data_IF_892731101573
#
_entry.id   IF_892731101573
#
_cell.length_a   1.000
_cell.length_b   1.000
_cell.length_c   1.000
_cell.angle_alpha   90.00
_cell.angle_beta   90.00
_cell.angle_gamma   90.00
#
_symmetry.space_group_name_H-M   'P 1'
#
loop_
_entity.id
_entity.type
_entity.pdbx_description
1 polymer ?
#
# COMPACT_ATOMS: atom_id res chain seq x y z
N UNK A 1 29.89 14.14 -2.38
CA UNK A 1 30.83 13.29 -1.93
C UNK A 1 30.84 11.67 -1.24
N UNK A 2 29.03 11.77 -2.04
CA UNK A 2 28.68 10.51 -1.22
C UNK A 2 28.14 9.70 -1.94
N UNK A 3 28.51 9.66 -3.36
CA UNK A 3 28.35 8.07 -4.23
C UNK A 3 29.01 7.08 -4.39
N UNK A 4 30.62 7.42 -4.26
CA UNK A 4 31.18 6.13 -4.50
C UNK A 4 31.77 5.21 -3.47
N UNK A 5 30.97 5.53 -2.28
CA UNK A 5 30.80 4.64 -1.17
C UNK A 5 29.78 3.43 -1.12
N UNK A 6 28.60 3.41 -2.22
CA UNK A 6 27.63 2.34 -1.82
C UNK A 6 28.14 1.62 -2.98
N UNK A 7 28.91 1.20 -3.80
CA UNK A 7 28.91 0.10 -5.55
C UNK A 7 29.30 -1.12 -4.79
N UNK A 8 29.78 -1.28 -3.72
CA UNK A 8 30.14 -2.10 -3.33
C UNK A 8 29.02 -3.73 -2.22
N UNK A 9 28.17 -2.45 -1.76
CA UNK A 9 26.57 -3.31 -1.31
C UNK A 9 25.84 -3.20 -2.63
N UNK A 10 25.21 -2.14 -3.20
CA UNK A 10 24.83 -2.31 -4.26
C UNK A 10 25.15 -3.39 -5.38
N UNK A 11 26.34 -3.53 -5.50
CA UNK A 11 26.71 -4.89 -7.05
C UNK A 11 26.49 -6.15 -6.27
N UNK A 12 26.10 -5.81 -4.88
CA UNK A 12 25.51 -7.40 -3.85
C UNK A 12 24.57 -7.76 -4.03
N UNK A 13 23.42 -6.94 -4.10
CA UNK A 13 22.34 -6.62 -3.79
C UNK A 13 21.92 -7.03 -5.21
N UNK A 14 22.37 -6.32 -6.16
CA UNK A 14 21.92 -6.85 -7.14
C UNK A 14 22.84 -7.85 -7.63
N UNK A 15 23.43 -8.72 -7.63
CA UNK A 15 23.43 -10.42 -7.89
C UNK A 15 22.39 -11.11 -7.47
N UNK A 16 22.07 -10.70 -5.90
CA UNK A 16 21.15 -11.49 -5.11
C UNK A 16 19.82 -10.68 -5.41
N UNK A 17 19.41 -10.00 -6.39
CA UNK A 17 18.34 -9.53 -6.58
C UNK A 17 16.88 -10.34 -6.51
N UNK A 18 16.73 -11.26 -7.81
CA UNK A 18 16.00 -12.64 -7.55
C UNK A 18 15.10 -13.08 -6.15
N UNK A 19 16.62 -13.07 -5.58
CA UNK A 19 16.26 -14.36 -4.26
C UNK A 19 15.68 -12.97 -3.48
N UNK A 20 15.76 -12.01 -3.50
CA UNK A 20 15.28 -10.94 -2.56
C UNK A 20 13.97 -10.40 -2.55
N UNK A 21 13.83 -10.49 -4.25
CA UNK A 21 12.35 -9.78 -4.71
C UNK A 21 11.00 -11.31 -4.44
N UNK A 22 11.90 -11.94 -4.71
CA UNK A 22 10.80 -13.51 -5.05
C UNK A 22 10.72 -13.51 -3.30
N UNK A 23 11.57 -13.44 -2.14
CA UNK A 23 11.00 -13.46 -0.84
C UNK A 23 9.84 -12.45 0.00
N UNK A 24 10.25 -11.69 -1.11
CA UNK A 24 9.69 -9.87 -0.50
C UNK A 24 8.13 -10.29 -1.06
N UNK A 25 7.94 -10.85 -2.47
CA UNK A 25 6.80 -11.04 -2.83
C UNK A 25 6.38 -12.28 -1.98
N UNK A 26 7.01 -12.93 -1.74
CA UNK A 26 5.98 -14.25 -1.07
C UNK A 26 5.65 -13.81 0.60
N UNK A 27 6.64 -12.93 1.02
CA UNK A 27 6.12 -12.13 1.98
C UNK A 27 5.00 -11.10 2.23
N UNK A 28 4.80 -10.32 1.11
CA UNK A 28 3.72 -9.36 0.86
C UNK A 28 2.51 -10.47 0.78
N UNK A 29 2.56 -11.48 -0.27
CA UNK A 29 1.32 -11.90 -0.49
C UNK A 29 0.92 -12.94 0.43
N UNK A 30 1.91 -13.30 1.45
CA UNK A 30 1.56 -13.92 2.72
C UNK A 30 0.43 -13.43 3.85
N UNK A 31 0.48 -11.93 3.53
CA UNK A 31 -0.05 -10.88 4.66
C UNK A 31 -1.58 -11.12 3.97
N UNK A 32 -2.04 -11.73 2.72
CA UNK A 32 -3.79 -11.62 2.33
C UNK A 32 -4.17 -13.08 2.58
N UNK A 33 -5.60 -13.03 2.34
CA UNK A 33 -6.42 -14.29 2.61
C UNK A 33 -5.96 -15.30 1.48
N UNK A 34 -5.89 -16.49 2.29
CA UNK A 34 -5.80 -17.50 1.40
C UNK A 34 -6.27 -17.80 0.27
N UNK A 35 -7.45 -17.84 -0.11
CA UNK A 35 -7.76 -17.48 -1.43
C UNK A 35 -7.08 -16.60 -2.20
N UNK A 36 -6.98 -15.30 -1.84
CA UNK A 36 -6.12 -14.38 -2.23
C UNK A 36 -4.67 -14.54 -2.70
N UNK A 37 -4.01 -15.57 -2.03
CA UNK A 37 -2.61 -16.02 -1.95
C UNK A 37 -2.39 -17.18 -3.06
N UNK A 38 -3.69 -18.05 -3.29
CA UNK A 38 -3.29 -18.95 -4.23
C UNK A 38 -3.77 -18.16 -5.51
N UNK A 39 -4.72 -16.99 -6.00
CA UNK A 39 -4.58 -16.51 -7.23
C UNK A 39 -3.17 -15.88 -7.45
N UNK A 40 -2.61 -14.85 -6.67
CA UNK A 40 -1.53 -14.21 -7.15
C UNK A 40 -0.14 -15.10 -7.01
N UNK A 41 0.16 -16.55 -6.71
CA UNK A 41 0.76 -17.45 -6.71
C UNK A 41 0.59 -18.06 -7.78
N UNK A 42 -0.30 -18.63 -8.14
CA UNK A 42 -1.06 -19.90 -9.12
C UNK A 42 -0.88 -19.10 -11.21
N UNK A 43 -0.87 -18.05 -11.19
CA UNK A 43 -0.90 -17.56 -12.27
C UNK A 43 0.51 -16.91 -12.49
N UNK A 44 1.31 -17.08 -13.48
CA UNK A 44 2.48 -16.47 -13.79
C UNK A 44 2.25 -15.38 -15.21
N UNK A 45 1.16 -15.34 -15.61
CA UNK A 45 0.63 -14.92 -16.90
C UNK A 45 0.32 -13.37 -16.57
N UNK A 46 0.71 -12.87 -17.06
CA UNK A 46 0.41 -10.97 -16.87
C UNK A 46 -0.67 -10.58 -17.39
N UNK A 47 -1.40 -11.47 -18.03
CA UNK A 47 -2.79 -10.94 -18.65
C UNK A 47 -3.52 -12.12 -17.57
N UNK A 48 -3.23 -13.16 -17.32
CA UNK A 48 -4.23 -14.16 -16.14
C UNK A 48 -4.23 -13.63 -14.78
N UNK A 49 -2.74 -12.62 -14.88
CA UNK A 49 -2.89 -12.38 -13.45
C UNK A 49 -2.49 -10.57 -13.08
N UNK A 50 -3.09 -9.54 -13.40
CA UNK A 50 -2.51 -8.16 -13.72
C UNK A 50 -2.16 -7.52 -12.24
N UNK A 51 -3.05 -8.13 -11.30
CA UNK A 51 -2.43 -7.59 -10.08
C UNK A 51 -0.70 -8.03 -9.09
N UNK A 52 -0.83 -9.58 -9.64
CA UNK A 52 0.06 -9.92 -9.27
C UNK A 52 1.65 -9.19 -10.26
N UNK A 53 1.32 -9.30 -11.04
CA UNK A 53 2.63 -8.82 -12.38
C UNK A 53 3.07 -7.52 -12.15
N UNK A 54 1.91 -6.31 -11.63
CA UNK A 54 2.21 -5.02 -11.24
C UNK A 54 2.64 -5.34 -10.12
N UNK A 55 2.17 -5.54 -9.07
CA UNK A 55 3.34 -5.76 -8.05
C UNK A 55 4.56 -6.01 -8.11
N UNK A 56 5.00 -7.15 -9.04
CA UNK A 56 6.20 -7.81 -9.06
C UNK A 56 6.84 -6.22 -10.18
N UNK A 57 6.50 -6.05 -11.02
CA UNK A 57 6.79 -4.53 -12.18
C UNK A 57 7.52 -3.74 -10.75
N UNK A 58 6.27 -3.19 -10.07
CA UNK A 58 6.80 -2.01 -9.06
C UNK A 58 7.70 -2.42 -8.20
N UNK A 59 7.95 -3.61 -7.62
CA UNK A 59 8.75 -4.40 -6.66
C UNK A 59 9.96 -4.14 -7.27
N UNK A 60 10.16 -4.24 -8.82
CA UNK A 60 11.86 -4.69 -9.41
C UNK A 60 12.22 -2.88 -9.47
N UNK A 61 11.32 -1.88 -10.08
CA UNK A 61 11.27 -0.57 -10.24
C UNK A 61 11.58 0.13 -9.18
N UNK A 62 11.45 -0.22 -7.76
CA UNK A 62 11.71 -0.15 -6.37
C UNK A 62 12.55 -0.22 -6.50
N UNK A 63 13.27 -1.32 -6.24
CA UNK A 63 14.87 -1.79 -5.96
C UNK A 63 15.65 -1.67 -7.08
N UNK A 64 15.41 -1.58 -7.71
CA UNK A 64 16.36 -0.69 -8.62
C UNK A 64 16.33 0.96 -8.32
N UNK A 65 15.82 1.71 -7.89
CA UNK A 65 15.67 3.20 -7.38
C UNK A 65 16.41 3.22 -6.30
N UNK A 66 16.18 2.40 -5.57
CA UNK A 66 16.60 2.22 -4.10
C UNK A 66 18.53 1.67 -4.35
N UNK A 67 18.70 0.80 -5.29
CA UNK A 67 20.17 0.87 -5.55
C UNK A 67 20.86 1.90 -6.47
N UNK A 68 20.32 2.51 -7.44
CA UNK A 68 20.98 3.82 -8.27
C UNK A 68 20.90 5.03 -7.15
N UNK A 69 20.57 4.49 -6.48
CA UNK A 69 20.30 6.20 -5.45
C UNK A 69 19.43 7.33 -6.18
N UNK A 70 18.24 7.22 -7.03
CA UNK A 70 17.78 7.79 -7.28
C UNK A 70 16.37 7.69 -6.62
N UNK A 71 15.25 9.01 -6.70
CA UNK A 71 14.46 9.04 -5.83
C UNK A 71 13.66 8.32 -5.96
N UNK A 72 12.78 7.79 -5.08
CA UNK A 72 11.58 6.47 -5.62
C UNK A 72 10.15 7.22 -6.07
N UNK A 73 10.64 8.13 -7.05
CA UNK A 73 9.35 9.21 -7.15
C UNK A 73 8.67 8.78 -8.95
N UNK A 74 9.29 7.84 -9.71
CA UNK A 74 8.64 7.18 -10.73
C UNK A 74 7.17 6.82 -10.76
N UNK A 75 6.66 7.07 -11.43
CA UNK A 75 4.70 6.59 -11.48
C UNK A 75 5.00 4.92 -11.65
N UNK A 76 5.88 4.41 -11.97
CA UNK A 76 5.76 2.70 -11.45
C UNK A 76 5.25 1.99 -9.87
N UNK A 77 6.77 3.14 -9.01
CA UNK A 77 6.88 3.16 -7.61
C UNK A 77 5.45 3.63 -7.12
N UNK A 78 4.84 4.85 -7.63
CA UNK A 78 3.88 5.19 -7.04
C UNK A 78 2.58 4.25 -7.11
N UNK A 79 2.21 3.89 -8.26
CA UNK A 79 1.49 3.02 -8.76
C UNK A 79 1.40 1.37 -8.12
N UNK A 80 2.49 0.50 -7.88
CA UNK A 80 2.87 -0.06 -7.16
C UNK A 80 2.60 0.11 -5.49
N UNK A 81 2.89 1.25 -4.69
CA UNK A 81 2.24 1.54 -3.34
C UNK A 81 1.23 1.78 -3.45
N UNK A 82 0.29 2.53 -4.29
CA UNK A 82 -0.86 3.02 -4.06
C UNK A 82 -1.91 1.53 -4.24
N UNK A 83 -1.13 0.84 -5.25
CA UNK A 83 -2.21 -0.64 -5.10
C UNK A 83 -1.95 -1.44 -4.22
N UNK A 84 -1.09 -1.50 -3.42
CA UNK A 84 -0.81 -2.75 -2.33
C UNK A 84 -1.66 -1.61 -1.08
N UNK A 85 -1.04 -0.44 -0.75
CA UNK A 85 -2.11 0.62 0.10
C UNK A 85 -3.74 0.68 0.47
N UNK A 86 -3.98 0.90 -1.24
CA UNK A 86 -5.53 0.85 -1.46
C UNK A 86 -6.23 -0.57 -0.87
N UNK A 87 -5.49 -1.48 -1.50
CA UNK A 87 -6.12 -2.47 -0.93
C UNK A 87 -5.98 -3.01 0.63
N UNK A 88 -4.90 -2.61 1.69
CA UNK A 88 -4.89 -2.62 2.77
C UNK A 88 -5.89 -1.76 3.81
N UNK A 89 -6.10 -0.45 3.23
CA UNK A 89 -6.82 0.90 3.54
C UNK A 89 -7.90 0.60 3.86
N UNK A 90 -8.91 -0.68 2.60
CA UNK A 90 -10.02 -0.72 2.55
C UNK A 90 -10.48 -2.04 3.41
N UNK A 91 -9.11 -3.17 3.50
CA UNK A 91 -9.39 -4.33 4.66
C UNK A 91 -8.94 -4.03 5.73
N UNK A 92 -9.05 -2.78 6.31
CA UNK A 92 -9.14 -2.44 7.68
C UNK A 92 -7.77 -2.61 8.33
N UNK A 93 -6.50 -2.78 7.60
CA UNK A 93 -5.18 -2.84 8.40
C UNK A 93 -4.86 -1.92 9.17
N UNK A 94 -4.43 -1.53 10.47
CA UNK A 94 -3.87 -0.52 10.92
C UNK A 94 -2.61 -0.13 10.09
N UNK A 95 -1.88 1.65 10.34
CA UNK A 95 -1.02 2.19 10.05
C UNK A 95 0.02 1.04 9.80
N UNK A 96 0.51 0.87 11.19
CA UNK A 96 1.57 0.11 11.12
C UNK A 96 1.46 -1.15 10.17
N UNK A 97 0.71 -2.19 10.14
CA UNK A 97 0.19 -2.85 9.42
C UNK A 97 0.52 -3.20 7.76
N UNK A 98 -0.34 -1.23 7.43
CA UNK A 98 0.03 -1.32 5.86
C UNK A 98 1.30 -0.63 5.34
N UNK A 99 1.98 -0.27 6.63
CA UNK A 99 3.70 -0.09 5.73
C UNK A 99 4.54 -1.01 5.93
N UNK A 100 3.65 -2.41 6.70
CA UNK A 100 5.21 -3.54 7.49
C UNK A 100 5.69 -3.35 6.14
N UNK A 101 5.15 -4.35 5.30
CA UNK A 101 5.61 -4.99 3.86
C UNK A 101 7.14 -3.91 3.50
N UNK A 102 7.23 -2.60 3.60
CA UNK A 102 8.29 -1.93 3.18
C UNK A 102 9.50 -2.20 4.10
N UNK A 103 9.15 -2.32 5.86
CA UNK A 103 10.12 -2.63 6.39
C UNK A 103 10.89 -4.17 6.31
N UNK A 104 10.05 -5.23 5.81
CA UNK A 104 10.18 -6.36 5.84
C UNK A 104 11.59 -6.83 4.58
N UNK A 105 11.36 -5.53 3.68
CA UNK A 105 12.45 -5.70 2.49
C UNK A 105 14.18 -5.21 3.55
N UNK A 106 14.38 -4.62 4.66
CA UNK A 106 15.20 -4.32 5.38
C UNK A 106 15.51 -6.12 6.13
N UNK A 107 14.37 -6.45 6.46
CA UNK A 107 14.94 -8.06 7.20
C UNK A 107 15.20 -8.72 6.36
N UNK A 108 15.03 -9.13 5.01
CA UNK A 108 15.19 -9.56 3.91
C UNK A 108 17.09 -9.79 3.64
N UNK A 109 17.08 -8.31 3.56
CA UNK A 109 18.80 -7.87 3.43
C UNK A 109 19.01 -8.26 3.75
N UNK A 110 19.14 -7.99 5.33
CA UNK A 110 20.06 -8.80 6.58
C UNK A 110 19.98 -10.00 5.98
N UNK A 111 18.98 -11.04 6.54
CA UNK A 111 19.13 -12.29 6.17
C UNK A 111 20.08 -12.61 5.12
N UNK A 112 19.66 -11.81 3.76
CA UNK A 112 20.38 -12.51 2.85
C UNK A 112 21.65 -12.28 3.00
N UNK A 113 22.44 -11.00 3.23
CA UNK A 113 23.69 -10.46 3.45
C UNK A 113 24.37 -10.90 4.47
N UNK A 114 24.10 -11.44 5.52
CA UNK A 114 24.26 -11.84 6.97
C UNK A 114 25.98 -12.13 6.71
N UNK A 115 26.30 -12.74 5.60
CA UNK A 115 27.74 -13.21 6.00
C UNK A 115 28.69 -11.91 5.42
N UNK A 116 27.99 -11.16 4.60
CA UNK A 116 28.58 -9.94 3.84
C UNK A 116 28.96 -8.68 5.01
N UNK A 117 27.92 -8.42 6.05
CA UNK A 117 27.76 -7.71 6.77
C UNK A 117 28.90 -7.40 8.00
N UNK A 118 29.27 -8.63 7.66
CA UNK A 118 31.06 -8.85 8.75
C UNK A 118 31.67 -8.20 8.69
N UNK A 119 31.58 -7.74 7.17
CA UNK A 119 32.49 -6.42 6.79
C UNK A 119 32.24 -4.98 7.61
N UNK A 120 32.99 -4.24 7.93
CA UNK A 120 32.45 -2.58 8.40
C UNK A 120 31.91 -1.79 7.59
N UNK A 121 32.70 -1.82 6.30
CA UNK A 121 32.55 -0.97 5.39
C UNK A 121 30.65 -1.70 4.59
N UNK A 122 30.48 -2.34 4.08
CA UNK A 122 29.27 -3.18 3.74
C UNK A 122 28.17 -2.57 4.89
N UNK A 123 28.30 -2.64 6.18
CA UNK A 123 27.44 -2.79 7.28
C UNK A 123 27.06 -0.94 7.13
N UNK A 124 27.83 -0.10 6.65
CA UNK A 124 27.80 1.38 6.48
C UNK A 124 27.28 1.50 5.28
N UNK A 125 27.38 1.10 4.48
CA UNK A 125 26.61 1.32 3.66
C UNK A 125 25.39 0.56 3.33
N UNK A 126 25.08 -0.24 4.24
CA UNK A 126 23.25 -0.80 4.45
C UNK A 126 22.75 0.38 5.62
N UNK A 127 23.36 1.15 6.03
CA UNK A 127 22.95 2.41 7.34
C UNK A 127 22.47 3.13 6.43
N UNK A 128 23.08 3.70 5.01
CA UNK A 128 22.65 4.75 4.08
C UNK A 128 21.77 4.09 3.82
N UNK A 129 21.52 2.81 2.86
CA UNK A 129 20.67 2.22 1.79
C UNK A 129 19.35 2.02 3.22
N UNK A 130 19.33 2.00 4.07
CA UNK A 130 17.95 1.70 4.75
C UNK A 130 17.40 2.92 5.14
N UNK A 131 18.15 4.04 4.99
CA UNK A 131 17.37 5.61 5.48
C UNK A 131 16.54 5.92 4.02
N UNK A 132 16.72 4.93 2.75
CA UNK A 132 16.02 5.02 1.93
C UNK A 132 15.21 4.34 1.43
N UNK A 133 15.07 3.30 2.11
CA UNK A 133 13.75 2.37 2.92
C UNK A 133 13.07 3.05 3.46
N UNK A 134 13.45 3.81 4.35
CA UNK A 134 12.80 4.22 5.66
C UNK A 134 12.13 5.50 4.50
N UNK A 135 12.62 6.12 3.85
CA UNK A 135 11.73 7.17 3.30
C UNK A 135 10.73 7.00 2.04
N UNK A 136 10.94 5.49 1.66
CA UNK A 136 9.35 4.91 1.19
C UNK A 136 8.82 4.37 2.43
N UNK A 137 9.04 3.84 3.41
CA UNK A 137 7.93 3.70 4.24
C UNK A 137 6.94 5.05 4.38
N UNK A 138 7.33 6.11 4.54
CA UNK A 138 7.11 7.20 4.90
C UNK A 138 6.18 7.79 3.53
N UNK A 139 6.29 7.73 2.58
CA UNK A 139 5.61 7.60 1.42
C UNK A 139 4.09 6.72 1.14
N UNK A 140 4.60 5.46 1.67
CA UNK A 140 3.51 4.23 1.81
C UNK A 140 2.55 5.18 3.46
N UNK A 141 3.12 5.53 4.09
CA UNK A 141 2.32 5.70 5.01
C UNK A 141 1.39 6.55 5.01
N UNK A 142 2.15 7.80 4.07
CA UNK A 142 1.74 9.07 3.58
C UNK A 142 0.21 9.00 2.64
N UNK A 143 0.43 7.69 1.90
CA UNK A 143 -0.97 6.89 0.45
C UNK A 143 -1.71 6.86 1.54
N UNK A 144 -1.06 5.65 2.58
CA UNK A 144 -2.33 5.05 3.25
C UNK A 144 -3.19 5.93 4.01
N UNK A 145 -2.31 7.07 4.69
CA UNK A 145 -3.33 8.25 5.21
C UNK A 145 -4.51 9.12 4.09
N UNK A 146 -3.82 9.33 3.15
CA UNK A 146 -4.80 9.70 1.99
C UNK A 146 -5.71 8.77 1.73
N UNK A 147 -5.55 7.75 1.45
CA UNK A 147 -6.70 6.48 0.78
C UNK A 147 -7.32 6.55 2.41
N UNK A 148 -7.18 6.33 3.82
CA UNK A 148 -8.15 6.34 4.76
C UNK A 148 -8.74 7.76 4.77
N UNK A 149 -8.55 8.79 4.79
CA UNK A 149 -9.15 9.94 4.44
C UNK A 149 -10.30 10.13 3.44
N UNK A 150 -10.33 9.62 2.61
CA UNK A 150 -10.94 9.52 1.33
C UNK A 150 -12.13 8.74 1.54
N UNK A 151 -12.00 7.33 2.37
CA UNK A 151 -12.95 6.28 2.82
C UNK A 151 -13.94 7.10 3.52
N UNK A 152 -12.94 7.72 4.33
CA UNK A 152 -14.15 8.43 5.52
C UNK A 152 -14.73 9.57 4.97
N UNK A 153 -14.10 10.37 4.43
CA UNK A 153 -15.35 11.12 3.52
C UNK A 153 -16.44 10.96 2.70
N UNK A 154 -16.37 9.22 2.24
CA UNK A 154 -17.13 8.93 0.98
C UNK A 154 -18.02 8.05 2.47
N UNK A 155 -17.76 7.79 3.34
CA UNK A 155 -18.68 7.35 4.82
C UNK A 155 -19.61 8.08 5.21
N UNK A 156 -18.70 9.90 5.68
CA UNK A 156 -19.41 10.03 6.04
C UNK A 156 -20.61 10.79 5.52
N UNK A 157 -20.14 10.99 3.89
CA UNK A 157 -21.08 11.55 2.71
C UNK A 157 -22.34 10.40 2.66
N UNK A 158 -22.06 9.49 2.67
CA UNK A 158 -23.12 8.50 2.45
C UNK A 158 -24.18 8.55 3.54
N UNK A 159 -23.63 8.63 4.68
CA UNK A 159 -24.42 8.29 6.07
C UNK A 159 -25.29 10.30 5.62
N UNK A 160 -24.88 11.13 5.41
CA UNK A 160 -25.44 12.44 5.65
C UNK A 160 -26.78 12.32 4.48
N UNK A 161 -26.08 11.61 3.16
CA UNK A 161 -27.03 11.27 1.88
C UNK A 161 -28.74 10.56 2.37
N UNK A 162 -28.31 9.26 3.43
CA UNK A 162 -28.82 8.61 3.67
C UNK A 162 -30.02 9.65 5.24
N UNK A 163 -29.09 10.25 5.78
CA UNK A 163 -30.58 10.95 6.54
C UNK A 163 -30.74 12.06 6.50
N UNK A 164 -30.66 12.93 5.40
CA UNK A 164 -31.64 13.79 4.51
C UNK A 164 -32.55 13.14 3.87
N UNK A 165 -32.48 12.05 3.64
CA UNK A 165 -33.69 11.00 2.57
C UNK A 165 -34.36 10.49 3.24
N UNK A 166 -34.16 10.53 4.54
CA UNK A 166 -35.19 9.87 5.60
C UNK A 166 -36.09 10.87 6.16
N UNK A 167 -35.33 12.53 6.61
CA UNK A 167 -35.44 13.48 6.90
C UNK A 167 -36.39 13.65 5.78
N UNK A 168 -36.28 14.12 4.53
CA UNK A 168 -36.93 14.75 4.18
C UNK A 168 -38.52 13.77 3.57
N UNK A 169 -38.40 12.65 3.48
CA UNK A 169 -39.30 11.53 3.58
C UNK A 169 -40.62 11.70 4.92
N UNK A 170 -40.03 11.83 6.22
CA UNK A 170 -40.47 11.68 7.33
C UNK A 170 -41.38 13.52 7.34
N UNK A 171 -40.65 14.53 6.34
CA UNK A 171 -41.02 15.75 6.12
C UNK A 171 -42.69 15.51 5.41
N UNK A 172 -42.30 14.61 4.28
CA UNK A 172 -43.53 14.26 3.12
C UNK A 172 -44.47 13.95 4.36
N UNK A 173 -44.61 12.96 4.94
CA UNK A 173 -45.62 12.04 5.48
C UNK A 173 -46.23 12.89 6.55
N UNK A 174 -45.30 13.71 6.88
CA UNK A 174 -46.27 14.99 8.25
C UNK A 174 -46.55 15.88 7.39
N UNK A 175 -46.59 16.25 6.31
CA UNK A 175 -47.09 17.35 5.43
C UNK A 175 -48.50 16.87 4.69
N UNK A 176 -48.27 15.12 4.35
CA UNK A 176 -49.65 15.22 4.06
C UNK A 176 -50.71 14.47 5.16
N UNK A 177 -50.25 14.20 5.97
CA UNK A 177 -51.30 14.09 7.08
C UNK A 177 -51.75 15.61 7.77
N UNK A 178 -51.28 16.54 7.58
CA UNK A 178 -51.82 17.46 8.36
C UNK A 178 -52.97 18.40 6.65
N UNK A 179 -52.51 18.33 5.71
CA UNK A 179 -53.45 18.38 4.71
C UNK A 179 -54.69 17.18 5.02
N UNK A 180 -54.90 16.42 5.00
CA UNK A 180 -55.87 15.51 5.32
C UNK A 180 -56.35 15.65 6.38
N UNK A 181 -56.26 16.21 7.38
CA UNK A 181 -56.70 16.67 8.91
C UNK A 181 -57.41 17.87 8.64
N UNK A 182 -56.95 18.97 7.81
CA UNK A 182 -57.66 20.24 7.32
C UNK A 182 -59.15 19.87 6.16
N UNK A 183 -59.01 18.96 5.52
CA UNK A 183 -60.29 18.91 4.58
C UNK A 183 -61.23 18.01 5.70
N UNK A 184 -61.26 17.66 6.66
CA UNK A 184 -62.22 16.73 7.35
C UNK A 184 -63.94 18.47 7.55
N UNK A 185 -64.75 17.90 6.23
CA UNK A 185 -65.71 18.85 7.34
C UNK A 185 -66.10 19.11 8.40
N UNK A 186 -66.54 20.24 8.72
CA UNK A 186 -67.29 20.56 10.15
C UNK A 186 -68.65 20.32 9.89
N UNK A 187 -69.24 19.30 9.69
CA UNK A 187 -70.90 19.08 10.02
C UNK A 187 -71.67 19.82 11.25
#
# INVERSE_FOLDING_TARGET
MTDSNLHQLTDILIKRKTAILDTWFERIIGTYPEDSQRFFLSEKDDFANPVGSSISHGMNALFDALCSGAEPKSEEIYAFLDRIIRVRAVQNFSPAQAVEFVFTLKKIIRETLRKELERPEILRQLLTFDSRIDTVALLAFNNFMQCREKIYELRAKEIRDRTSRIVERACQILGSGREALEEVPSD
#
